data_IF_897049207650
#
_entry.id   IF_897049207650
#
_cell.length_a   1.000
_cell.length_b   1.000
_cell.length_c   1.000
_cell.angle_alpha   90.00
_cell.angle_beta   90.00
_cell.angle_gamma   90.00
#
_symmetry.space_group_name_H-M   'P 1'
#
loop_
_entity.id
_entity.type
_entity.pdbx_description
1 polymer ?
#
# COMPACT_ATOMS: atom_id res chain seq x y z
N UNK A 1 -12.18 -15.02 -10.75
CA UNK A 1 -11.96 -15.03 -9.24
C UNK A 1 -12.25 -16.16 -8.35
N UNK A 2 -10.74 -16.39 -7.37
CA UNK A 2 -10.40 -18.12 -7.00
C UNK A 2 -9.71 -17.67 -5.09
N UNK A 3 -10.48 -18.44 -4.49
CA UNK A 3 -9.95 -18.49 -3.06
C UNK A 3 -8.63 -19.13 -2.92
N UNK A 4 -7.87 -18.98 -2.30
CA UNK A 4 -6.35 -20.12 -1.69
C UNK A 4 -6.67 -19.54 0.00
N UNK A 5 -6.07 -20.66 0.21
CA UNK A 5 -5.78 -20.83 1.89
C UNK A 5 -5.32 -20.92 2.55
N UNK A 6 -4.13 -20.17 3.24
CA UNK A 6 -2.64 -20.99 3.70
C UNK A 6 -3.18 -20.79 4.95
N UNK A 7 -2.23 -21.78 5.79
CA UNK A 7 -1.94 -22.34 7.28
C UNK A 7 -0.63 -21.14 8.06
N UNK A 8 -0.17 -20.48 8.17
CA UNK A 8 0.99 -19.96 8.61
C UNK A 8 1.25 -20.12 10.25
N UNK A 9 2.47 -20.63 10.83
CA UNK A 9 2.97 -20.91 11.78
C UNK A 9 2.34 -19.30 12.65
N UNK A 10 2.08 -19.56 13.93
CA UNK A 10 1.83 -18.57 14.15
C UNK A 10 3.24 -17.32 15.26
N UNK A 11 3.78 -16.07 15.45
CA UNK A 11 4.80 -15.63 15.69
C UNK A 11 4.18 -14.11 15.98
N UNK A 12 4.61 -14.10 17.33
CA UNK A 12 4.35 -12.25 18.12
C UNK A 12 4.72 -11.53 17.12
N UNK A 13 3.49 -10.41 17.07
CA UNK A 13 4.24 -8.78 15.97
C UNK A 13 3.94 -9.21 14.71
N UNK A 14 3.56 -10.62 13.84
CA UNK A 14 3.08 -10.88 12.45
C UNK A 14 2.30 -9.46 11.49
N UNK A 15 2.72 -9.32 10.84
CA UNK A 15 1.79 -8.22 9.94
C UNK A 15 1.72 -8.94 8.82
N UNK A 16 0.64 -8.65 8.05
CA UNK A 16 0.08 -8.97 7.24
C UNK A 16 1.54 -9.82 5.85
N UNK A 17 2.12 -8.88 5.76
CA UNK A 17 3.60 -9.05 4.34
C UNK A 17 3.87 -10.08 4.96
N UNK A 18 4.60 -9.87 6.22
CA UNK A 18 5.47 -11.23 6.68
C UNK A 18 4.54 -12.65 6.65
N UNK A 19 3.10 -12.62 6.92
CA UNK A 19 2.25 -13.65 6.59
C UNK A 19 2.30 -13.67 4.77
N UNK A 20 2.53 -13.13 3.93
CA UNK A 20 2.97 -13.23 2.49
C UNK A 20 4.12 -13.64 2.26
N UNK A 21 5.07 -13.01 3.01
CA UNK A 21 6.39 -13.86 2.85
C UNK A 21 6.52 -14.95 3.08
N UNK A 22 5.81 -15.62 4.20
CA UNK A 22 6.01 -16.76 4.81
C UNK A 22 5.31 -17.97 3.34
N UNK A 23 4.04 -17.67 3.09
CA UNK A 23 3.33 -18.11 2.29
C UNK A 23 4.39 -18.19 0.36
N UNK A 24 5.21 -16.92 0.09
CA UNK A 24 6.05 -17.55 -0.97
C UNK A 24 7.08 -17.78 -0.27
N UNK A 25 7.93 -18.15 0.31
CA UNK A 25 8.33 -18.91 1.19
C UNK A 25 8.50 -20.64 0.68
N UNK A 26 6.90 -20.96 1.14
CA UNK A 26 6.72 -22.36 1.02
C UNK A 26 5.16 -22.08 0.67
N UNK A 27 4.90 -21.79 -0.56
CA UNK A 27 3.84 -21.82 -1.23
C UNK A 27 2.57 -23.32 -1.10
N UNK A 28 2.46 -24.02 -0.04
CA UNK A 28 1.39 -24.98 -0.14
C UNK A 28 0.18 -24.66 0.63
N UNK A 29 -0.42 -24.70 0.00
CA UNK A 29 -2.15 -24.17 0.43
C UNK A 29 -2.90 -25.06 1.92
N UNK A 30 -3.69 -25.30 2.29
CA UNK A 30 -3.79 -25.99 3.82
C UNK A 30 -4.66 -27.38 2.49
N UNK A 31 -4.93 -27.74 1.21
CA UNK A 31 -4.87 -29.12 0.88
C UNK A 31 -3.83 -29.93 0.96
N UNK A 32 -2.47 -29.18 1.04
CA UNK A 32 -0.98 -29.78 0.93
C UNK A 32 -0.45 -29.58 -0.84
N UNK A 33 -1.21 -28.98 -1.48
CA UNK A 33 -0.84 -28.30 -2.88
C UNK A 33 0.11 -28.02 -3.16
N UNK A 34 1.45 -27.88 -4.00
CA UNK A 34 2.32 -26.82 -4.16
C UNK A 34 1.30 -25.84 -5.11
N UNK A 35 1.10 -24.65 -5.09
CA UNK A 35 0.48 -23.36 -5.16
C UNK A 35 1.61 -22.44 -5.76
N UNK A 36 1.00 -21.71 -7.25
CA UNK A 36 2.00 -20.71 -7.32
C UNK A 36 2.25 -19.28 -6.31
N UNK A 37 3.33 -18.66 -6.08
CA UNK A 37 3.04 -17.55 -4.88
C UNK A 37 2.20 -16.94 -5.41
N UNK A 38 2.00 -15.85 -4.03
CA UNK A 38 0.72 -14.93 -4.36
C UNK A 38 1.57 -13.71 -4.93
N UNK A 39 1.31 -12.80 -6.07
CA UNK A 39 1.50 -11.55 -6.26
C UNK A 39 1.27 -10.68 -5.59
N UNK A 40 1.89 -9.75 -4.68
CA UNK A 40 1.81 -8.20 -4.61
C UNK A 40 2.94 -6.95 -4.47
N UNK A 41 2.60 -6.14 -4.21
CA UNK A 41 3.61 -4.98 -4.56
C UNK A 41 4.47 -4.95 -2.65
N UNK A 42 5.40 -4.08 -2.67
CA UNK A 42 5.92 -4.15 -1.11
C UNK A 42 6.99 -3.33 -1.61
N UNK A 43 7.19 -2.48 -0.37
CA UNK A 43 8.68 -1.50 -0.64
C UNK A 43 9.02 -1.49 0.83
N UNK A 44 8.13 -0.12 1.57
CA UNK A 44 9.12 0.30 2.28
C UNK A 44 9.26 -0.61 4.08
N UNK A 45 7.89 -0.99 4.09
CA UNK A 45 7.33 -1.71 5.28
C UNK A 45 7.21 -0.88 6.48
N UNK A 46 6.97 0.04 6.28
CA UNK A 46 6.64 1.28 7.69
C UNK A 46 5.58 2.37 7.46
N UNK A 47 4.49 1.67 6.61
CA UNK A 47 3.13 2.75 6.10
C UNK A 47 3.72 3.94 5.68
N UNK A 48 4.98 4.09 4.54
CA UNK A 48 5.40 5.39 4.45
C UNK A 48 5.32 5.71 2.96
N UNK A 49 5.29 4.38 1.82
CA UNK A 49 5.17 4.48 0.51
C UNK A 49 4.02 4.16 -0.28
N UNK A 50 2.73 3.60 1.15
CA UNK A 50 1.27 3.19 0.08
C UNK A 50 1.37 1.98 -0.84
N UNK A 51 2.88 1.30 -1.38
CA UNK A 51 2.67 0.18 -2.05
C UNK A 51 1.45 -1.34 -2.02
N UNK A 52 2.02 -1.51 -0.40
CA UNK A 52 1.15 -3.07 0.33
C UNK A 52 -0.21 -2.40 0.23
N UNK A 53 -0.73 -1.25 -0.30
CA UNK A 53 -2.16 -1.38 0.50
C UNK A 53 -2.97 -2.14 -0.54
N UNK A 54 -3.77 -2.89 0.14
CA UNK A 54 -4.67 -4.17 -0.30
C UNK A 54 -6.13 -4.17 0.30
N UNK A 55 -7.04 -5.03 0.14
CA UNK A 55 -8.48 -4.89 1.38
C UNK A 55 -7.81 -6.21 2.01
N UNK A 56 -8.48 -5.74 3.65
CA UNK A 56 -7.59 -6.67 4.57
C UNK A 56 -9.09 -6.48 5.13
N UNK A 57 -9.76 -7.72 5.67
CA UNK A 57 -11.35 -8.29 6.14
C UNK A 57 -12.16 -6.97 5.57
N UNK A 58 -11.87 -7.15 4.35
CA UNK A 58 -13.31 -5.80 3.97
C UNK A 58 -12.78 -4.54 4.26
N UNK A 59 -12.02 -4.25 4.56
CA UNK A 59 -11.42 -3.04 4.86
C UNK A 59 -9.98 -2.38 4.16
N UNK A 60 -9.88 -1.89 3.53
CA UNK A 60 -8.77 -1.20 2.49
C UNK A 60 -7.45 -0.36 3.27
N UNK A 61 -6.39 -1.14 3.75
CA UNK A 61 -5.32 -0.56 4.94
C UNK A 61 -4.18 -1.12 3.99
N UNK A 62 -2.90 -0.83 4.65
CA UNK A 62 -1.39 -0.96 4.34
C UNK A 62 -1.63 -2.33 5.05
N UNK A 63 -0.63 -3.07 4.05
CA UNK A 63 -0.31 -4.92 4.69
C UNK A 63 0.65 -4.65 6.33
N UNK A 64 1.35 -3.54 5.61
CA UNK A 64 3.00 -3.79 6.29
C UNK A 64 2.60 -3.48 7.90
N UNK A 65 1.33 -2.57 8.36
CA UNK A 65 1.13 -2.56 9.39
C UNK A 65 -0.04 -2.91 10.44
N UNK A 66 -0.25 -3.91 9.37
CA UNK A 66 -1.79 -4.65 9.43
C UNK A 66 -1.40 -5.54 10.35
N UNK A 67 -0.99 -5.59 11.92
CA UNK A 67 -0.97 -6.69 12.55
C UNK A 67 -1.91 -7.70 13.10
N UNK A 68 -1.30 -9.10 12.61
CA UNK A 68 -2.16 -10.38 12.75
C UNK A 68 -2.89 -10.26 14.40
N UNK A 69 -2.80 -10.18 15.11
CA UNK A 69 -3.03 -10.00 16.64
C UNK A 69 -4.32 -9.03 16.69
N UNK A 70 -4.28 -8.34 16.05
CA UNK A 70 -5.41 -7.00 15.73
C UNK A 70 -6.48 -6.93 14.68
N UNK A 71 -6.22 -8.35 14.11
CA UNK A 71 -7.03 -9.14 13.05
C UNK A 71 -8.24 -10.12 13.39
N UNK A 72 -9.31 -9.94 12.73
CA UNK A 72 -10.54 -11.08 12.88
C UNK A 72 -9.42 -12.45 12.28
N UNK A 73 -9.86 -13.08 12.62
CA UNK A 73 -9.54 -14.60 11.92
C UNK A 73 -10.57 -15.01 11.58
N UNK A 74 -11.03 -15.86 10.38
CA UNK A 74 -9.66 -16.10 9.47
C UNK A 74 -9.17 -14.49 8.81
N UNK A 75 -7.76 -13.94 8.57
CA UNK A 75 -7.54 -12.83 7.78
C UNK A 75 -8.30 -13.46 6.24
N UNK A 76 -8.92 -12.31 5.74
CA UNK A 76 -9.19 -12.51 4.22
C UNK A 76 -8.63 -11.21 3.92
N UNK A 77 -7.75 -11.59 2.35
CA UNK A 77 -7.01 -10.77 1.92
C UNK A 77 -7.30 -10.83 0.19
N UNK A 78 -8.01 -9.46 -0.22
CA UNK A 78 -8.09 -8.75 -1.33
C UNK A 78 -7.47 -7.97 -2.28
N UNK A 79 -7.40 -8.06 -3.23
CA UNK A 79 -6.86 -6.42 -4.47
C UNK A 79 -7.47 -5.45 -3.97
N UNK A 80 -7.43 -4.20 -4.11
CA UNK A 80 -8.29 -3.23 -4.28
C UNK A 80 -9.41 -2.58 -5.46
N UNK A 81 -10.61 -2.85 -4.89
CA UNK A 81 -11.37 -2.70 -6.12
C UNK A 81 -11.56 -1.93 -7.00
N UNK A 82 -10.77 -0.79 -6.46
CA UNK A 82 -10.64 0.71 -7.11
C UNK A 82 -9.44 0.77 -7.84
N UNK A 83 -9.10 -0.35 -8.91
CA UNK A 83 -8.04 -0.66 -9.36
C UNK A 83 -8.57 -2.09 -10.21
N UNK A 84 -7.72 -1.73 -11.51
CA UNK A 84 -7.82 -2.57 -12.31
C UNK A 84 -6.66 -4.29 -11.67
N UNK A 85 -7.36 -5.22 -11.56
CA UNK A 85 -6.06 -6.18 -10.76
C UNK A 85 -5.11 -6.83 -12.48
N UNK A 86 -4.05 -6.86 -11.57
CA UNK A 86 -2.82 -7.54 -12.75
C UNK A 86 -2.76 -8.92 -12.23
N UNK A 87 -2.43 -9.24 -11.14
CA UNK A 87 -2.15 -10.52 -10.55
C UNK A 87 -2.47 -10.70 -9.13
N UNK A 88 -3.52 -11.60 -8.54
CA UNK A 88 -3.50 -12.08 -7.21
C UNK A 88 -4.12 -10.45 -6.43
N UNK A 89 -2.96 -9.97 -5.91
CA UNK A 89 -3.20 -8.84 -4.92
C UNK A 89 -2.90 -7.68 -5.42
N UNK A 90 -2.06 -7.88 -6.76
CA UNK A 90 -1.41 -6.67 -6.95
C UNK A 90 -2.39 -5.99 -8.36
N UNK A 91 -2.45 -4.86 -8.62
CA UNK A 91 -3.50 -3.89 -9.08
C UNK A 91 -2.44 -2.81 -10.15
N UNK A 92 -2.82 -2.71 -10.99
CA UNK A 92 -2.55 -1.42 -11.74
C UNK A 92 -2.98 0.24 -11.14
N UNK A 93 -2.30 0.91 -10.71
CA UNK A 93 -2.43 2.26 -10.42
C UNK A 93 -2.25 3.03 -11.40
N UNK A 94 -1.84 3.25 -12.33
CA UNK A 94 -1.42 3.79 -13.83
C UNK A 94 -2.15 5.37 -13.56
N UNK A 95 -3.55 4.78 -13.75
CA UNK A 95 -4.74 6.04 -13.33
C UNK A 95 -4.46 6.94 -12.33
N UNK A 96 -3.96 6.19 -10.85
CA UNK A 96 -4.01 7.56 -9.92
C UNK A 96 -2.50 8.60 -10.34
N UNK A 97 -1.06 8.17 -10.94
CA UNK A 97 -0.20 9.03 -11.25
C UNK A 97 -0.31 9.70 -12.44
N UNK A 98 -1.31 8.81 -13.47
CA UNK A 98 -1.91 10.05 -14.40
C UNK A 98 -2.85 11.09 -13.80
N UNK A 99 -3.73 11.13 -13.11
CA UNK A 99 -4.46 12.00 -12.44
C UNK A 99 -3.62 13.08 -11.95
N UNK A 100 -2.53 12.69 -10.94
CA UNK A 100 -1.48 13.31 -10.33
C UNK A 100 -0.73 14.61 -11.59
N UNK A 101 -0.77 13.77 -12.37
CA UNK A 101 0.06 14.89 -13.36
C UNK A 101 -0.51 15.63 -14.50
N UNK A 102 -1.62 15.74 -14.56
CA UNK A 102 -3.24 16.12 -14.78
C UNK A 102 -3.32 17.58 -13.82
N UNK A 103 -3.20 17.05 -12.80
CA UNK A 103 -3.75 18.11 -11.83
C UNK A 103 -2.77 19.07 -11.44
N UNK A 104 -1.06 19.35 -12.42
CA UNK A 104 -0.37 19.97 -12.04
C UNK A 104 0.14 20.61 -10.24
N UNK A 105 0.29 19.59 -9.68
CA UNK A 105 0.24 19.82 -8.71
C UNK A 105 1.69 20.08 -7.92
N UNK A 106 2.56 20.64 -8.66
CA UNK A 106 4.03 21.55 -8.59
C UNK A 106 4.02 23.28 -8.31
N UNK A 107 5.14 22.75 -7.60
CA UNK A 107 5.33 24.51 -7.37
C UNK A 107 5.78 25.36 -8.75
N UNK A 108 5.61 26.08 -9.76
CA UNK A 108 5.86 26.99 -10.82
C UNK A 108 7.39 27.99 -10.27
N UNK A 109 7.99 27.39 -11.29
CA UNK A 109 9.64 28.00 -11.11
C UNK A 109 10.01 28.33 -12.35
N UNK A 110 10.62 29.31 -12.22
CA UNK A 110 11.08 30.00 -13.49
C UNK A 110 12.27 29.53 -13.42
N UNK A 111 12.97 28.29 -13.71
CA UNK A 111 13.75 28.06 -14.05
C UNK A 111 14.61 26.97 -13.47
N UNK A 112 15.85 26.55 -13.28
CA UNK A 112 16.22 25.75 -11.78
C UNK A 112 17.70 26.51 -11.38
N UNK A 113 17.59 27.54 -11.57
CA UNK A 113 18.49 28.06 -10.56
C UNK A 113 18.62 28.87 -9.41
N UNK A 114 19.48 29.39 -8.75
CA UNK A 114 18.83 29.97 -7.28
C UNK A 114 18.27 30.78 -7.23
N UNK A 115 16.58 30.69 -7.04
CA UNK A 115 15.49 32.31 -6.47
C UNK A 115 15.83 32.39 -5.46
N UNK A 116 16.73 32.35 -4.19
CA UNK A 116 16.97 32.79 -3.16
C UNK A 116 15.88 32.06 -2.09
N UNK A 117 15.34 32.89 -0.89
CA UNK A 117 14.61 32.42 -0.07
C UNK A 117 13.35 32.46 -0.48
N UNK A 118 12.43 31.24 0.41
CA UNK A 118 10.80 31.32 -0.64
C UNK A 118 10.15 32.48 0.04
N UNK A 119 9.08 32.86 -0.28
CA UNK A 119 8.17 33.94 0.19
C UNK A 119 7.62 33.54 1.28
N UNK A 120 7.68 34.50 1.96
CA UNK A 120 7.19 35.08 3.55
C UNK A 120 5.58 34.26 3.47
N UNK A 121 5.33 32.83 4.57
CA UNK A 121 4.03 32.55 4.44
C UNK A 121 3.49 32.72 5.81
N UNK A 122 2.43 32.52 6.26
CA UNK A 122 1.26 32.33 7.08
C UNK A 122 1.62 31.69 8.22
N UNK A 123 1.76 31.22 8.89
CA UNK A 123 1.36 29.65 10.06
C UNK A 123 0.52 29.11 9.72
N UNK A 124 -0.61 29.93 9.19
CA UNK A 124 -1.80 28.97 9.24
C UNK A 124 -2.22 28.62 8.22
N UNK A 125 -1.66 28.91 7.13
CA UNK A 125 -1.12 28.60 5.44
C UNK A 125 -0.20 27.46 5.44
N UNK A 126 1.06 27.39 5.80
CA UNK A 126 1.88 26.93 5.88
C UNK A 126 1.36 25.17 6.69
N UNK A 127 0.46 25.08 7.82
CA UNK A 127 -0.21 24.13 8.53
C UNK A 127 -1.04 23.80 7.63
N UNK A 128 -1.83 24.25 6.98
CA UNK A 128 -3.22 23.28 6.03
C UNK A 128 -2.11 22.97 4.92
N UNK A 129 -1.36 23.23 4.21
CA UNK A 129 -0.26 23.14 3.24
C UNK A 129 0.29 22.09 3.50
N UNK A 130 1.20 21.67 4.82
CA UNK A 130 1.82 20.67 5.24
C UNK A 130 0.74 19.35 5.32
N UNK A 131 -0.57 19.77 6.20
CA UNK A 131 -1.16 18.70 6.42
C UNK A 131 -2.05 17.89 4.94
N UNK A 132 -2.09 18.69 3.71
CA UNK A 132 -2.30 18.32 2.71
C UNK A 132 -1.38 17.55 1.79
N UNK A 133 0.05 17.84 2.50
CA UNK A 133 1.28 17.21 1.48
C UNK A 133 1.69 15.94 2.39
N UNK A 134 1.06 15.35 2.81
CA UNK A 134 0.93 14.11 4.27
C UNK A 134 0.67 12.50 3.03
N UNK A 135 0.41 12.97 2.27
CA UNK A 135 -0.87 11.95 1.04
C UNK A 135 0.47 11.55 0.69
N UNK A 136 0.37 10.12 0.72
CA UNK A 136 2.04 9.23 0.09
C UNK A 136 1.23 8.43 -1.10
N UNK A 137 0.03 8.91 -1.59
CA UNK A 137 -0.27 8.14 -2.78
C UNK A 137 -0.85 6.69 -2.24
N UNK A 138 -1.32 6.79 -1.62
CA UNK A 138 -1.33 4.72 -1.18
C UNK A 138 -2.87 4.22 -1.65
N UNK A 139 -4.02 5.22 -2.65
CA UNK A 139 -5.03 4.65 -2.89
C UNK A 139 -6.00 4.17 -2.10
N UNK A 140 -5.91 3.97 -1.15
CA UNK A 140 -6.60 3.67 0.61
C UNK A 140 -7.87 5.56 0.78
#
# INVERSE_FOLDING_TARGET
PYEEKFEIPYRENLNVIACLMEIRRNPYNTKGEKVAPVTWDMNCLEEVCGACSMVINGHARQACSAIVDQLEQPIRLEPMSTFPIVRDLQVDRSRMFDNLKRMKAWVPIDGTYDLGPGPRMPEKKRQTAYELSKCMTCGV
#
